data_IF_489588070788
#
_entry.id   IF_489588070788
#
_cell.length_a   1.000
_cell.length_b   1.000
_cell.length_c   1.000
_cell.angle_alpha   90.00
_cell.angle_beta   90.00
_cell.angle_gamma   90.00
#
_symmetry.space_group_name_H-M   'P 1'
#
loop_
_entity.id
_entity.type
_entity.pdbx_description
1 polymer ?
#
# COMPACT_ATOMS: atom_id res chain seq x y z
N UNK A 1 24.35 33.15 -12.18
CA UNK A 1 25.06 31.51 -11.51
C UNK A 1 24.41 31.15 -10.40
N UNK A 2 25.10 32.05 -9.44
CA UNK A 2 24.80 31.88 -8.07
C UNK A 2 23.61 32.16 -7.66
N UNK A 3 22.55 33.18 -8.06
CA UNK A 3 21.20 33.11 -7.42
C UNK A 3 20.68 31.73 -8.01
N UNK A 4 20.40 31.01 -8.84
CA UNK A 4 20.33 29.66 -9.28
C UNK A 4 20.51 28.75 -8.47
N UNK A 5 22.13 28.80 -8.29
CA UNK A 5 22.59 27.60 -7.03
C UNK A 5 22.06 28.05 -5.93
N UNK A 6 22.00 29.07 -5.58
CA UNK A 6 21.39 29.46 -4.16
C UNK A 6 19.95 28.73 -3.99
N UNK A 7 19.05 28.75 -4.99
CA UNK A 7 17.70 28.88 -5.07
C UNK A 7 17.65 27.16 -5.05
N UNK A 8 18.75 26.47 -6.09
CA UNK A 8 18.55 25.23 -5.84
C UNK A 8 19.19 24.65 -4.58
N UNK A 9 19.79 25.32 -3.43
CA UNK A 9 20.55 24.98 -2.12
C UNK A 9 19.31 24.78 -1.04
N UNK A 10 18.50 25.66 -1.16
CA UNK A 10 17.25 26.08 -0.56
C UNK A 10 16.15 25.15 -0.99
N UNK A 11 15.56 24.34 -2.35
CA UNK A 11 14.90 23.80 -2.53
C UNK A 11 15.61 21.97 -1.80
N UNK A 12 16.58 22.07 -2.13
CA UNK A 12 17.52 20.72 -1.83
C UNK A 12 17.48 20.60 -0.10
N UNK A 13 17.34 21.46 0.56
CA UNK A 13 16.92 21.53 2.48
C UNK A 13 15.84 21.34 2.21
N UNK A 14 14.51 21.63 1.41
CA UNK A 14 13.39 21.56 1.49
C UNK A 14 13.29 19.98 0.99
N UNK A 15 13.87 19.62 0.49
CA UNK A 15 13.65 18.01 0.23
C UNK A 15 13.78 17.26 1.16
N UNK A 16 14.73 17.47 2.71
CA UNK A 16 14.73 16.71 3.95
C UNK A 16 13.43 16.76 4.57
N UNK A 17 12.26 17.52 4.40
CA UNK A 17 11.17 17.24 4.99
C UNK A 17 10.28 16.78 3.66
N UNK A 18 10.28 16.65 2.58
CA UNK A 18 10.26 15.35 2.05
C UNK A 18 10.59 14.24 1.88
N UNK A 19 12.24 14.25 2.48
CA UNK A 19 12.54 12.41 2.45
C UNK A 19 11.46 11.94 4.04
N UNK A 20 11.10 12.93 5.03
CA UNK A 20 10.17 12.18 5.84
C UNK A 20 8.82 12.04 5.36
N UNK A 21 8.09 12.73 4.41
CA UNK A 21 7.13 12.37 3.32
C UNK A 21 6.47 10.84 3.01
N UNK A 22 8.40 11.15 2.39
CA UNK A 22 8.82 9.69 1.55
C UNK A 22 9.23 8.60 2.62
N UNK A 23 9.39 8.34 3.79
CA UNK A 23 9.38 7.61 4.85
C UNK A 23 8.27 6.85 5.24
N UNK A 24 7.14 7.89 5.29
CA UNK A 24 5.86 7.09 5.14
C UNK A 24 5.18 6.05 3.84
N UNK A 25 5.85 5.78 2.95
CA UNK A 25 5.56 4.77 1.80
C UNK A 25 4.74 3.60 2.69
N UNK A 26 3.99 3.60 3.41
CA UNK A 26 2.77 2.31 3.92
C UNK A 26 3.32 1.19 2.50
N UNK A 27 4.34 -0.03 2.49
CA UNK A 27 4.23 -0.84 1.74
C UNK A 27 3.09 -1.73 1.61
N UNK A 28 3.20 -1.50 0.30
CA UNK A 28 1.83 -1.92 0.08
C UNK A 28 1.73 -3.55 -0.39
N UNK A 29 0.91 -5.20 0.36
CA UNK A 29 0.87 -5.68 -0.19
C UNK A 29 -0.80 -6.29 -1.24
N UNK A 30 -0.34 -7.36 -1.77
CA UNK A 30 -1.49 -7.37 -2.62
C UNK A 30 -2.35 -8.64 -1.45
N UNK A 31 -3.72 -8.85 -1.76
CA UNK A 31 -3.93 -9.91 -0.86
C UNK A 31 -4.44 -11.34 -1.89
N UNK A 32 -3.73 -12.52 -1.79
CA UNK A 32 -4.01 -13.84 -2.63
C UNK A 32 -5.26 -14.18 -3.15
N UNK A 33 -6.23 -13.83 -2.08
CA UNK A 33 -7.57 -14.32 -2.24
C UNK A 33 -8.06 -13.56 -3.37
N UNK A 34 -8.66 -12.57 -3.46
CA UNK A 34 -9.55 -11.34 -4.07
C UNK A 34 -8.36 -10.09 -4.71
N UNK A 35 -7.01 -10.18 -4.30
CA UNK A 35 -6.66 -9.02 -5.31
C UNK A 35 -6.22 -8.08 -4.95
N UNK A 36 -7.22 -7.50 -3.92
CA UNK A 36 -7.13 -5.73 -3.49
C UNK A 36 -5.84 -5.44 -2.78
N UNK A 37 -5.27 -4.41 -2.67
CA UNK A 37 -4.60 -3.90 -2.01
C UNK A 37 -4.38 -3.29 -0.77
N UNK A 38 -3.74 -4.18 0.04
CA UNK A 38 -3.65 -3.55 1.55
C UNK A 38 -2.52 -2.83 1.96
N UNK A 39 -2.59 -2.58 3.38
CA UNK A 39 -0.99 -1.81 4.00
C UNK A 39 -0.29 -3.10 4.64
N UNK A 40 0.61 -3.19 4.34
CA UNK A 40 1.83 -4.28 5.03
C UNK A 40 1.79 -3.77 6.48
N UNK A 41 2.01 -4.66 7.36
CA UNK A 41 1.70 -4.62 8.77
C UNK A 41 0.38 -3.61 9.16
N UNK A 42 -0.56 -3.74 8.67
CA UNK A 42 -1.56 -2.87 9.03
C UNK A 42 -2.41 -3.71 10.34
N UNK A 43 -3.33 -2.43 11.50
CA UNK A 43 -3.66 -2.92 12.38
C UNK A 43 -4.38 -3.86 12.12
N UNK A 44 -4.67 -5.51 12.83
CA UNK A 44 -5.71 -6.40 13.35
C UNK A 44 -6.83 -6.52 12.77
N UNK A 45 -7.54 -5.44 13.13
CA UNK A 45 -9.04 -4.87 13.56
C UNK A 45 -9.26 -4.22 11.83
N UNK A 46 -8.63 -3.78 11.10
CA UNK A 46 -8.88 -3.22 9.03
C UNK A 46 -8.67 -4.89 8.76
N UNK A 47 -7.39 -5.69 8.85
CA UNK A 47 -7.41 -7.05 8.34
C UNK A 47 -8.61 -7.25 8.42
N UNK A 48 -9.07 -7.34 9.58
CA UNK A 48 -10.25 -8.77 10.10
C UNK A 48 -11.67 -7.95 8.66
N UNK A 49 -11.77 -6.11 8.98
CA UNK A 49 -12.61 -6.16 8.22
C UNK A 49 -12.17 -6.40 7.10
N UNK A 50 -11.38 -6.73 5.81
CA UNK A 50 -10.72 -6.89 4.58
C UNK A 50 -11.69 -8.65 4.81
N UNK A 51 -10.89 -9.74 5.44
CA UNK A 51 -11.22 -10.52 5.35
C UNK A 51 -12.62 -11.04 5.45
N UNK A 52 -13.51 -10.33 5.86
CA UNK A 52 -15.18 -10.86 6.05
C UNK A 52 -15.97 -9.80 5.23
N UNK A 53 -15.24 -9.16 4.69
CA UNK A 53 -15.97 -8.51 3.70
C UNK A 53 -16.51 -9.14 2.16
N UNK A 54 -17.36 -9.00 1.44
CA UNK A 54 -18.11 -9.87 0.67
C UNK A 54 -17.16 -10.32 -0.54
N UNK A 55 -16.12 -9.36 -1.24
CA UNK A 55 -15.11 -9.18 -2.34
C UNK A 55 -14.34 -10.37 -1.91
N UNK A 56 -13.72 -10.40 -0.52
CA UNK A 56 -12.69 -11.38 -0.26
C UNK A 56 -13.41 -12.85 0.09
N UNK A 57 -14.45 -12.82 1.02
CA UNK A 57 -15.52 -14.17 0.75
C UNK A 57 -15.60 -14.77 -0.46
N UNK A 58 -15.94 -13.74 -1.16
CA UNK A 58 -16.89 -13.86 -2.90
C UNK A 58 -15.42 -15.04 -3.63
N UNK A 59 -14.66 -14.04 -3.53
CA UNK A 59 -13.37 -14.36 -4.53
C UNK A 59 -13.04 -16.03 -3.69
N UNK A 60 -13.01 -16.29 -2.64
CA UNK A 60 -12.52 -17.27 -1.58
C UNK A 60 -13.33 -18.40 -2.28
N UNK A 61 -14.95 -18.20 -2.34
CA UNK A 61 -15.79 -19.48 -2.83
C UNK A 61 -15.24 -19.81 -4.11
N UNK A 62 -15.22 -18.88 -5.21
CA UNK A 62 -15.16 -19.37 -6.51
C UNK A 62 -13.39 -19.93 -6.37
N UNK A 63 -12.33 -19.62 -6.04
CA UNK A 63 -11.41 -20.29 -6.24
C UNK A 63 -11.73 -21.66 -5.50
N UNK A 64 -12.23 -22.00 -4.08
CA UNK A 64 -12.76 -22.90 -3.47
C UNK A 64 -13.21 -24.08 -4.33
N UNK A 65 -14.69 -23.61 -5.12
CA UNK A 65 -15.06 -24.45 -6.19
C UNK A 65 -13.99 -24.72 -7.62
N UNK A 66 -13.29 -23.95 -7.88
CA UNK A 66 -12.49 -24.06 -9.05
C UNK A 66 -11.64 -25.20 -8.62
N UNK A 67 -11.12 -25.08 -7.15
CA UNK A 67 -10.21 -26.14 -6.72
C UNK A 67 -10.86 -27.34 -6.81
N UNK A 68 -12.00 -27.83 -6.42
CA UNK A 68 -12.39 -28.52 -6.57
C UNK A 68 -13.08 -29.67 -7.61
N UNK A 69 -12.76 -28.84 -8.46
CA UNK A 69 -13.65 -29.01 -9.90
C UNK A 69 -12.56 -29.43 -11.03
N UNK A 70 -11.37 -28.85 -10.86
CA UNK A 70 -9.89 -29.02 -11.44
C UNK A 70 -9.39 -30.05 -11.83
#
# INVERSE_FOLDING_TARGET
>A
VDMLNAEKTLLTQSSNDKALTLTQEKKMALCEICGSFLVANDAAERTQSHITGKQHMGYGMIRDFISEYK
#
